data_IF_502459121616
#
_entry.id   IF_502459121616
#
_cell.length_a   1.000
_cell.length_b   1.000
_cell.length_c   1.000
_cell.angle_alpha   90.00
_cell.angle_beta   90.00
_cell.angle_gamma   90.00
#
_symmetry.space_group_name_H-M   'P 1'
#
loop_
_entity.id
_entity.type
_entity.pdbx_description
1 polymer ?
#
# COMPACT_ATOMS: atom_id res chain seq x y z
N UNK A 1 1.61 -14.48 -10.18
CA UNK A 1 2.04 -14.26 -9.01
C UNK A 1 0.40 -14.08 -8.33
N UNK A 2 -0.08 -14.07 -8.52
CA UNK A 2 -2.12 -14.52 -8.01
C UNK A 2 -2.49 -15.15 -8.31
N UNK A 3 -2.31 -16.34 -8.42
CA UNK A 3 -2.47 -18.24 -9.09
C UNK A 3 -3.41 -18.40 -7.42
N UNK A 4 -2.62 -18.13 -6.84
CA UNK A 4 -3.09 -18.45 -5.24
C UNK A 4 -3.52 -17.13 -4.21
N UNK A 5 -4.82 -16.92 -4.00
CA UNK A 5 -5.22 -15.82 -3.04
C UNK A 5 -4.55 -15.44 -1.98
N UNK A 6 -3.19 -15.09 -1.78
CA UNK A 6 -2.23 -14.94 -0.83
C UNK A 6 -2.84 -14.20 0.25
N UNK A 7 -4.27 -13.05 -0.26
CA UNK A 7 -4.65 -12.44 0.27
C UNK A 7 -5.74 -12.45 1.44
N UNK A 8 -5.80 -13.93 1.07
CA UNK A 8 -7.34 -14.43 1.74
C UNK A 8 -7.45 -14.55 2.95
N UNK A 9 -8.49 -14.24 4.04
CA UNK A 9 -8.59 -14.37 5.27
C UNK A 9 -7.18 -13.38 5.93
N UNK A 10 -6.77 -12.31 5.30
CA UNK A 10 -5.67 -11.18 5.47
C UNK A 10 -6.73 -9.87 6.55
N UNK A 11 -6.16 -9.66 7.34
CA UNK A 11 -6.71 -8.32 8.38
C UNK A 11 -6.66 -7.24 7.87
N UNK A 12 -7.32 -6.30 8.08
CA UNK A 12 -6.60 -4.78 8.12
C UNK A 12 -5.79 -4.56 9.60
N UNK A 13 -5.16 -4.83 9.41
CA UNK A 13 -3.65 -5.37 10.66
C UNK A 13 -3.93 -3.81 11.48
N UNK A 14 -3.52 -2.89 10.69
CA UNK A 14 -3.39 -1.42 11.46
C UNK A 14 -4.32 -0.25 10.89
N UNK A 15 -5.08 0.41 11.50
CA UNK A 15 -6.00 1.62 11.25
C UNK A 15 -4.82 2.92 11.47
N UNK A 16 -4.24 3.70 11.04
CA UNK A 16 -3.91 4.99 11.76
C UNK A 16 -4.99 6.23 11.15
N UNK A 17 -5.57 6.74 12.73
CA UNK A 17 -6.10 7.84 12.34
C UNK A 17 -5.48 8.85 11.98
N UNK A 18 -6.05 10.10 11.34
CA UNK A 18 -5.89 11.28 11.52
C UNK A 18 -6.94 12.22 11.63
N UNK A 19 -6.88 13.60 11.50
CA UNK A 19 -8.11 14.30 11.90
C UNK A 19 -9.13 14.54 11.29
N UNK A 20 -8.61 13.99 9.52
CA UNK A 20 -9.74 14.21 8.15
C UNK A 20 -9.54 13.27 7.08
N UNK A 21 -8.49 12.13 7.40
CA UNK A 21 -7.83 11.11 6.67
C UNK A 21 -7.28 9.98 7.90
N UNK A 22 -7.95 8.40 7.36
CA UNK A 22 -7.44 7.66 7.72
C UNK A 22 -6.68 6.55 6.85
N UNK A 23 -5.72 5.69 7.66
CA UNK A 23 -4.60 4.70 7.01
C UNK A 23 -4.76 3.51 6.86
N UNK A 24 -5.65 2.68 5.91
CA UNK A 24 -5.79 1.72 5.99
C UNK A 24 -5.14 0.19 5.53
N UNK A 25 -4.26 -0.41 6.30
CA UNK A 25 -3.01 -1.13 6.12
C UNK A 25 -3.81 -2.53 6.08
N UNK A 26 -3.38 -3.23 5.49
CA UNK A 26 -3.47 -5.01 4.86
C UNK A 26 -2.27 -5.52 4.19
N UNK A 27 -2.01 -6.85 4.09
CA UNK A 27 -1.08 -7.17 3.48
C UNK A 27 -0.81 -8.77 4.11
N UNK A 28 0.33 -9.16 3.99
CA UNK A 28 1.46 -10.47 4.62
C UNK A 28 1.90 -9.81 5.36
N UNK A 29 1.39 -9.54 7.41
CA UNK A 29 2.31 -9.23 7.57
C UNK A 29 2.70 -10.06 9.04
N UNK A 30 3.94 -10.07 9.52
CA UNK A 30 4.28 -10.97 10.61
C UNK A 30 3.21 -11.00 11.50
N UNK A 31 2.73 -12.24 11.79
CA UNK A 31 2.21 -12.83 12.51
C UNK A 31 3.10 -13.46 13.36
N UNK A 32 2.77 -13.82 14.98
CA UNK A 32 3.95 -14.04 16.08
C UNK A 32 3.68 -15.81 15.93
N UNK A 33 2.94 -16.59 14.95
CA UNK A 33 2.70 -18.26 15.28
C UNK A 33 3.68 -18.23 14.30
N UNK A 34 4.81 -18.49 14.48
CA UNK A 34 5.84 -19.52 13.38
C UNK A 34 5.81 -20.61 12.91
N UNK A 35 4.86 -21.62 13.66
CA UNK A 35 4.63 -22.82 14.08
C UNK A 35 3.93 -23.55 12.86
N UNK A 36 2.94 -22.66 11.68
CA UNK A 36 1.68 -22.78 10.61
C UNK A 36 3.05 -22.89 9.50
N UNK A 37 2.98 -23.94 9.18
CA UNK A 37 3.69 -23.99 7.68
C UNK A 37 2.47 -22.74 7.00
N UNK A 38 1.66 -22.40 6.66
CA UNK A 38 1.31 -21.54 6.24
C UNK A 38 2.11 -20.07 5.86
N UNK A 39 1.81 -20.09 7.45
CA UNK A 39 2.73 -18.40 7.62
C UNK A 39 4.10 -18.66 7.56
N UNK A 40 5.01 -19.83 7.45
CA UNK A 40 6.32 -19.88 6.80
C UNK A 40 6.22 -19.49 5.96
N UNK A 41 5.08 -20.02 4.63
CA UNK A 41 5.70 -20.14 3.20
C UNK A 41 4.86 -18.40 2.81
N UNK A 42 4.00 -17.65 3.83
CA UNK A 42 3.82 -16.68 3.34
C UNK A 42 4.78 -15.47 4.07
N UNK A 43 6.13 -15.70 5.16
CA UNK A 43 6.86 -14.93 5.21
C UNK A 43 7.92 -15.30 4.66
N UNK A 44 7.97 -16.41 3.63
CA UNK A 44 9.11 -16.38 2.38
C UNK A 44 8.74 -15.37 1.19
N UNK A 45 7.55 -15.00 0.91
CA UNK A 45 6.85 -14.00 0.17
C UNK A 45 6.91 -12.76 0.57
N UNK A 46 7.30 -12.37 1.80
CA UNK A 46 7.74 -11.08 2.38
C UNK A 46 9.12 -10.64 1.76
N UNK A 47 9.23 -9.10 1.27
CA UNK A 47 10.70 -8.59 0.82
C UNK A 47 10.92 -7.17 0.87
N UNK A 48 11.58 -6.68 0.41
CA UNK A 48 11.75 -5.52 0.02
C UNK A 48 11.34 -5.06 -1.70
N UNK A 49 10.98 -4.66 -1.81
CA UNK A 49 11.05 -3.70 -3.30
C UNK A 49 11.56 -2.78 -3.43
N UNK A 50 12.45 -1.92 -4.12
CA UNK A 50 12.56 -0.37 -4.54
C UNK A 50 11.46 0.23 -4.50
N UNK A 51 11.65 1.65 -3.62
CA UNK A 51 10.67 2.98 -3.72
C UNK A 51 10.25 3.10 -4.99
N UNK A 52 8.81 3.23 -5.44
CA UNK A 52 9.02 3.62 -7.13
C UNK A 52 8.00 4.75 -7.43
N UNK A 53 8.62 5.82 -7.85
CA UNK A 53 8.25 7.35 -8.27
C UNK A 53 8.37 7.86 -9.14
N UNK A 54 7.21 7.90 -9.96
CA UNK A 54 6.75 8.42 -11.38
C UNK A 54 6.84 10.26 -11.12
N UNK A 55 7.90 10.80 -12.46
CA UNK A 55 7.24 11.95 -12.58
C UNK A 55 7.04 12.23 -14.19
N UNK A 56 6.20 13.20 -14.40
CA UNK A 56 5.63 13.43 -15.65
C UNK A 56 6.46 13.36 -17.03
N UNK A 57 7.86 13.96 -16.73
CA UNK A 57 8.43 14.61 -17.95
C UNK A 57 9.84 13.43 -18.03
N UNK A 58 9.53 12.37 -17.52
CA UNK A 58 10.73 11.43 -16.81
C UNK A 58 10.05 10.27 -17.77
N UNK A 59 10.44 9.51 -18.76
CA UNK A 59 10.41 8.15 -19.08
C UNK A 59 10.46 6.66 -18.20
N UNK A 60 11.28 6.77 -17.07
CA UNK A 60 11.52 5.86 -16.17
C UNK A 60 10.85 6.45 -14.92
N UNK A 61 10.50 5.44 -13.91
CA UNK A 61 10.40 6.49 -12.58
C UNK A 61 11.76 6.00 -11.99
N UNK A 62 11.69 7.07 -10.77
CA UNK A 62 12.54 7.31 -9.73
C UNK A 62 12.54 5.91 -8.83
N UNK A 63 13.71 5.15 -9.00
CA UNK A 63 13.54 3.76 -8.06
C UNK A 63 14.57 3.84 -6.77
N UNK A 64 13.96 4.19 -5.31
CA UNK A 64 14.86 4.16 -4.25
C UNK A 64 15.17 5.64 -3.49
N UNK A 65 14.27 6.44 -4.44
CA UNK A 65 14.28 8.07 -3.62
C UNK A 65 13.23 8.51 -3.62
N UNK A 66 12.54 8.92 -2.52
CA UNK A 66 11.86 9.77 -2.34
C UNK A 66 12.05 11.21 -2.84
N UNK A 67 11.10 11.97 -3.07
CA UNK A 67 10.83 12.84 -3.51
C UNK A 67 10.10 14.26 -2.80
N UNK A 68 11.25 15.26 -1.91
CA UNK A 68 11.07 15.35 -0.46
C UNK A 68 10.69 17.89 -1.12
N UNK A 69 11.38 17.30 -2.32
CA UNK A 69 11.47 19.15 -2.90
C UNK A 69 10.42 19.94 -3.35
N UNK A 70 9.64 20.36 -3.36
CA UNK A 70 8.93 21.43 -3.22
C UNK A 70 8.88 21.28 -4.93
N UNK A 71 9.56 21.76 -5.61
CA UNK A 71 9.86 21.83 -7.19
C UNK A 71 9.63 20.45 -7.91
N UNK A 72 9.77 19.59 -7.27
CA UNK A 72 9.60 18.02 -7.29
C UNK A 72 8.40 17.53 -7.55
N UNK A 73 7.93 17.90 -5.99
CA UNK A 73 6.67 17.62 -5.64
C UNK A 73 5.29 17.38 -6.91
N UNK A 74 5.78 18.71 -7.33
CA UNK A 74 4.72 19.49 -8.40
C UNK A 74 4.62 18.62 -9.63
N UNK A 75 5.77 17.90 -9.66
CA UNK A 75 6.15 17.20 -11.08
C UNK A 75 5.54 15.56 -10.72
N UNK A 76 5.25 15.31 -9.73
CA UNK A 76 4.24 13.55 -9.56
C UNK A 76 3.70 13.49 -10.35
N UNK A 77 3.83 12.29 -11.34
CA UNK A 77 2.36 12.19 -11.59
C UNK A 77 1.13 11.64 -11.04
N UNK A 78 1.39 11.08 -9.80
CA UNK A 78 0.15 10.15 -8.85
C UNK A 78 0.53 11.49 -7.62
N UNK A 79 -0.61 11.31 -6.59
CA UNK A 79 -0.39 12.43 -5.39
C UNK A 79 -1.26 11.49 -5.03
N UNK A 80 -1.34 11.62 -3.51
CA UNK A 80 -2.23 10.58 -2.54
C UNK A 80 -3.52 12.51 -2.82
N UNK A 81 -4.86 11.09 -3.01
CA UNK A 81 -6.35 11.29 -3.12
C UNK A 81 -6.85 10.43 -2.51
N UNK A 82 -8.12 10.70 -2.30
CA UNK A 82 -9.67 9.88 -1.63
C UNK A 82 -9.11 8.78 -2.44
N UNK A 83 -8.70 7.30 -2.08
CA UNK A 83 -9.13 6.28 -2.10
C UNK A 83 -7.64 5.88 -3.12
N UNK A 84 -6.40 6.60 -2.84
CA UNK A 84 -5.43 6.24 -3.68
C UNK A 84 -4.78 4.46 -2.73
N UNK A 85 -3.94 3.66 -3.34
CA UNK A 85 -3.81 2.31 -3.00
C UNK A 85 -2.21 2.72 -2.91
N UNK A 86 -1.48 2.17 -2.25
CA UNK A 86 -0.04 2.52 -1.54
C UNK A 86 1.29 1.56 -0.98
N UNK A 87 1.91 1.28 -1.85
CA UNK A 87 2.85 0.11 -0.69
C UNK A 87 3.20 0.18 0.35
N UNK A 88 2.93 -0.12 1.42
CA UNK A 88 3.91 0.22 3.05
C UNK A 88 5.33 0.21 2.41
N UNK A 89 5.84 1.60 3.92
CA UNK A 89 7.73 1.18 3.21
C UNK A 89 8.24 -0.04 4.33
N UNK A 90 9.23 -0.16 3.99
CA UNK A 90 10.41 -1.05 4.33
C UNK A 90 11.73 -0.55 4.19
N UNK A 91 11.63 0.64 5.13
CA UNK A 91 12.92 1.58 5.28
C UNK A 91 13.05 3.23 4.68
N UNK A 92 13.30 3.48 4.19
CA UNK A 92 13.54 4.89 3.54
C UNK A 92 13.39 4.94 2.05
N UNK A 93 14.41 4.01 1.40
CA UNK A 93 14.66 3.91 -0.12
C UNK A 93 13.68 2.74 -0.60
N UNK A 94 12.89 1.68 0.02
CA UNK A 94 11.90 0.28 -0.27
C UNK A 94 10.69 0.18 0.49
N UNK A 95 10.41 -0.06 -0.39
CA UNK A 95 8.70 -0.80 0.31
C UNK A 95 8.46 -2.02 0.68
N UNK A 96 7.55 -3.01 1.15
CA UNK A 96 7.15 -3.94 1.35
C UNK A 96 6.49 -4.78 -0.12
N UNK A 97 7.28 -5.78 -0.28
CA UNK A 97 6.40 -6.68 -1.42
C UNK A 97 5.29 -6.82 -1.28
N UNK A 98 4.36 -6.92 0.14
CA UNK A 98 3.52 -7.35 0.51
C UNK A 98 2.36 -6.72 1.14
N UNK A 99 2.59 -5.87 1.70
CA UNK A 99 1.94 -4.92 2.67
C UNK A 99 1.57 -3.77 1.76
N UNK A 100 0.16 -3.41 1.85
CA UNK A 100 -0.36 -1.60 1.27
C UNK A 100 -1.05 -1.59 2.19
N UNK A 101 -1.55 0.11 1.59
CA UNK A 101 -2.34 0.64 2.36
C UNK A 101 -3.19 1.75 1.68
N UNK A 102 -4.46 1.71 2.21
CA UNK A 102 -5.40 2.81 1.42
C UNK A 102 -5.42 4.20 2.56
N UNK A 103 -5.79 5.44 1.65
CA UNK A 103 -6.07 6.34 1.92
C UNK A 103 -7.52 7.06 2.20
N UNK A 104 -8.32 7.26 2.90
CA UNK A 104 -9.33 7.58 2.90
C UNK A 104 -9.98 8.97 2.16
N UNK A 105 -9.02 9.93 2.85
CA UNK A 105 -9.51 11.48 2.02
C UNK A 105 -7.81 11.81 1.44
N UNK A 106 -7.82 12.65 0.87
CA UNK A 106 -6.24 13.48 -0.23
C UNK A 106 -5.48 13.62 1.44
N UNK A 107 -4.10 13.39 1.21
CA UNK A 107 -3.05 13.12 2.20
C UNK A 107 -1.44 14.11 1.33
N UNK A 108 -1.41 15.54 1.21
CA UNK A 108 -0.20 15.62 0.60
C UNK A 108 0.76 15.01 1.17
N UNK A 109 0.96 15.17 2.60
CA UNK A 109 2.24 15.00 3.34
C UNK A 109 2.62 14.10 2.94
N UNK A 110 1.92 12.39 2.58
CA UNK A 110 2.67 11.24 1.75
C UNK A 110 3.31 11.46 0.95
N UNK A 111 2.96 12.70 -0.25
CA UNK A 111 3.16 12.53 -1.66
C UNK A 111 5.13 13.09 -1.69
N UNK A 112 5.47 11.81 -2.58
CA UNK A 112 6.63 11.81 -2.95
C UNK A 112 7.54 10.62 -2.31
N UNK A 113 6.87 10.09 -1.11
CA UNK A 113 7.43 9.31 -0.32
C UNK A 113 6.74 7.75 -0.22
N UNK A 114 5.77 7.39 -1.24
CA UNK A 114 5.16 6.34 -0.90
C UNK A 114 4.78 5.78 -2.58
N UNK A 115 5.01 4.75 -2.85
CA UNK A 115 5.20 4.00 -4.43
C UNK A 115 3.45 4.00 -4.19
N UNK A 116 2.29 4.84 -4.63
CA UNK A 116 1.40 4.36 -5.60
C UNK A 116 1.14 3.74 -6.80
N UNK A 117 0.18 3.00 -6.40
CA UNK A 117 0.26 1.63 -7.42
C UNK A 117 -1.32 1.70 -7.82
N UNK A 118 -2.56 1.92 -7.52
CA UNK A 118 -3.30 1.66 -7.29
C UNK A 118 -4.53 3.16 -7.19
N UNK A 119 -5.72 2.98 -7.25
CA UNK A 119 -6.85 3.75 -6.71
C UNK A 119 -8.10 3.15 -6.68
N UNK A 120 -9.07 3.13 -5.64
CA UNK A 120 -10.30 3.07 -5.66
C UNK A 120 -11.24 3.50 -6.76
N UNK A 121 -12.01 2.56 -7.50
CA UNK A 121 -12.94 3.25 -8.91
C UNK A 121 -14.28 2.97 -7.85
N UNK A 122 -14.64 2.43 -7.21
CA UNK A 122 -15.70 2.05 -6.55
C UNK A 122 -15.83 1.29 -5.42
N UNK A 123 -17.11 1.87 -4.29
CA UNK A 123 -17.06 1.35 -2.88
C UNK A 123 -15.77 2.08 -2.40
N UNK A 124 -15.66 3.36 -2.45
CA UNK A 124 -14.91 4.21 -2.35
C UNK A 124 -15.25 5.03 -0.46
N UNK A 125 -16.58 4.55 -0.52
CA UNK A 125 -17.30 5.15 0.54
C UNK A 125 -17.34 3.84 2.02
N UNK A 126 -17.18 2.46 1.20
CA UNK A 126 -16.90 1.27 2.20
C UNK A 126 -15.62 1.83 3.09
N UNK A 127 -14.55 2.43 2.50
CA UNK A 127 -13.05 2.25 3.35
C UNK A 127 -13.17 3.17 4.58
N UNK A 128 -14.05 3.82 5.12
CA UNK A 128 -14.24 4.88 6.19
C UNK A 128 -15.16 3.86 7.27
N UNK A 129 -15.78 2.41 6.84
CA UNK A 129 -16.13 1.71 7.75
C UNK A 129 -15.33 0.39 7.98
N UNK A 130 -14.09 -0.09 7.28
CA UNK A 130 -13.18 -1.14 7.55
C UNK A 130 -12.86 -0.84 8.78
N UNK A 131 -12.96 -2.02 9.58
CA UNK A 131 -12.37 -2.57 10.70
C UNK A 131 -11.00 -3.47 11.12
N UNK A 132 -10.64 -3.43 12.32
CA UNK A 132 -9.45 -4.31 11.94
C UNK A 132 -9.28 -5.80 12.46
N UNK A 133 -10.50 -6.20 12.73
CA UNK A 133 -11.07 -7.44 12.52
C UNK A 133 -11.75 -7.54 11.25
N UNK A 134 -12.07 -7.22 10.65
CA UNK A 134 -12.48 -7.29 9.35
C UNK A 134 -11.30 -7.89 8.36
N UNK A 135 -11.90 -8.79 7.39
CA UNK A 135 -10.81 -9.89 6.45
C UNK A 135 -11.24 -9.73 5.32
N UNK A 136 -9.91 -9.87 4.15
CA UNK A 136 -10.10 -9.56 2.93
C UNK A 136 -10.75 -11.23 2.96
N UNK A 137 -11.90 -11.05 2.20
CA UNK A 137 -12.57 -12.46 1.77
C UNK A 137 -11.72 -12.97 0.50
N UNK A 138 -11.58 -12.36 -0.63
CA UNK A 138 -11.33 -12.40 -2.15
C UNK A 138 -10.45 -11.25 -2.52
N UNK A 139 -9.27 -11.46 -3.31
CA UNK A 139 -9.08 -10.83 -4.62
C UNK A 139 -9.34 -11.17 -5.62
N UNK A 140 -10.14 -10.08 -6.58
CA UNK A 140 -9.91 -11.03 -8.08
C UNK A 140 -9.77 -10.28 -8.50
N UNK A 141 -8.23 -10.53 -9.59
CA UNK A 141 -7.87 -9.46 -10.74
C UNK A 141 -8.54 -9.92 -12.32
N UNK A 142 -9.23 -9.01 -12.61
CA UNK A 142 -9.82 -9.43 -14.04
C UNK A 142 -8.95 -8.29 -15.09
N UNK A 143 -8.33 -9.01 -16.47
CA UNK A 143 -7.89 -8.40 -17.26
C UNK A 143 -8.71 -7.74 -18.45
#
# INVERSE_FOLDING_TARGET
MLKKNIYKNKRFYKIINFPQVQLIHSGIFPENNYYNKENQILNKLRGKIPLEIKLKKEIEPKYGYQILDPAGIVTLTNFFEKGSLAMVKSGERNSSSTEFFFVTNKFPELDGRYSIFGKVVKGIEILQEIDKEDLIYEIIISN
#
